data_IF_967551242835
#
_entry.id   IF_967551242835
#
_cell.length_a   1.000
_cell.length_b   1.000
_cell.length_c   1.000
_cell.angle_alpha   90.00
_cell.angle_beta   90.00
_cell.angle_gamma   90.00
#
_symmetry.space_group_name_H-M   'P 1'
#
loop_
_entity.id
_entity.type
_entity.pdbx_description
1 polymer ?
#
# COMPACT_ATOMS: atom_id res chain seq x y z
N UNK A 1 -10.84 8.88 21.19
CA UNK A 1 -9.35 8.69 21.63
C UNK A 1 -8.13 9.75 20.87
N UNK A 2 -6.96 9.92 20.85
CA UNK A 2 -6.39 10.52 20.00
C UNK A 2 -5.39 9.79 19.68
N UNK A 3 -4.86 9.10 18.66
CA UNK A 3 -3.70 8.19 18.23
C UNK A 3 -2.76 9.06 17.55
N UNK A 4 -1.20 8.73 17.19
CA UNK A 4 -0.42 9.05 16.74
C UNK A 4 -0.12 8.24 16.24
N UNK A 5 0.12 8.22 14.65
CA UNK A 5 0.70 7.32 14.02
C UNK A 5 1.82 7.44 13.41
N UNK A 6 2.98 6.78 13.57
CA UNK A 6 4.37 6.91 12.48
C UNK A 6 4.48 5.80 11.64
N UNK A 7 4.65 6.41 10.83
CA UNK A 7 5.09 5.17 9.18
C UNK A 7 6.62 5.72 8.61
N UNK A 8 7.63 4.47 8.34
CA UNK A 8 8.70 4.27 8.19
C UNK A 8 9.20 3.28 7.25
N UNK A 9 7.94 3.04 6.77
CA UNK A 9 8.60 1.33 6.30
C UNK A 9 9.37 0.99 5.20
N UNK A 10 9.36 2.39 4.26
CA UNK A 10 9.71 2.13 2.88
C UNK A 10 10.53 3.66 2.87
N UNK A 11 9.90 4.43 1.84
CA UNK A 11 10.66 5.94 1.56
C UNK A 11 10.12 7.07 2.02
N UNK A 12 8.68 6.88 2.49
CA UNK A 12 7.77 8.22 3.13
C UNK A 12 8.41 8.07 4.62
N UNK A 13 8.85 9.43 5.45
CA UNK A 13 8.80 9.62 6.91
C UNK A 13 7.47 10.20 6.78
N UNK A 14 6.49 9.51 7.49
CA UNK A 14 5.34 10.32 8.16
C UNK A 14 4.60 10.53 9.57
N UNK A 15 3.98 10.92 9.88
CA UNK A 15 3.37 11.04 11.30
C UNK A 15 1.76 11.75 10.91
N UNK A 16 0.81 11.09 11.92
CA UNK A 16 -0.07 12.02 11.85
C UNK A 16 -1.02 11.75 12.81
N UNK A 17 -2.00 12.56 13.43
CA UNK A 17 -2.91 12.52 14.23
C UNK A 17 -4.53 12.22 13.63
N UNK A 18 -5.11 11.57 14.29
CA UNK A 18 -6.22 10.43 14.34
C UNK A 18 -7.14 10.64 15.60
N UNK A 19 -8.13 11.62 15.54
CA UNK A 19 -9.21 11.33 16.70
C UNK A 19 -10.71 10.74 16.11
N UNK A 20 -11.07 9.71 17.06
CA UNK A 20 -12.18 9.35 16.58
C UNK A 20 -12.78 8.92 15.50
N UNK A 21 -11.51 8.43 14.14
CA UNK A 21 -11.67 8.13 12.76
C UNK A 21 -11.41 9.39 11.78
N UNK A 22 -11.54 10.28 12.55
CA UNK A 22 -11.08 11.76 11.75
C UNK A 22 -9.95 11.91 11.97
N UNK A 23 -8.74 12.26 10.59
CA UNK A 23 -7.51 12.53 10.44
C UNK A 23 -7.62 14.15 11.15
N UNK A 24 -7.40 14.70 12.12
CA UNK A 24 -6.77 15.75 12.92
C UNK A 24 -5.88 16.64 11.91
N UNK A 25 -4.55 15.71 12.02
CA UNK A 25 -3.37 16.25 10.82
C UNK A 25 -2.24 15.63 10.42
N UNK A 26 -2.23 15.74 9.71
CA UNK A 26 -0.68 14.88 9.35
C UNK A 26 0.23 15.64 8.14
N UNK A 27 1.83 14.80 8.44
CA UNK A 27 2.93 15.50 7.84
C UNK A 27 3.83 14.33 7.36
N UNK A 28 4.14 14.38 6.09
CA UNK A 28 4.90 13.52 5.30
C UNK A 28 6.16 14.28 4.95
N UNK A 29 7.24 13.65 4.77
CA UNK A 29 8.26 14.21 3.79
C UNK A 29 8.87 12.63 3.00
N UNK A 30 8.86 13.00 1.67
CA UNK A 30 8.95 12.06 0.41
C UNK A 30 10.66 11.93 0.36
N UNK A 31 11.14 10.71 0.05
CA UNK A 31 12.66 10.58 -0.06
C UNK A 31 12.48 10.14 -1.85
N UNK A 32 11.67 10.53 -2.69
CA UNK A 32 11.27 9.90 -3.99
C UNK A 32 12.10 10.87 -4.31
N UNK A 33 12.44 11.91 -4.75
CA UNK A 33 13.51 12.30 -5.53
C UNK A 33 15.03 11.85 -5.54
N UNK A 34 15.50 11.45 -3.96
CA UNK A 34 16.64 11.05 -4.18
C UNK A 34 16.99 9.61 -4.82
N UNK A 35 15.76 8.69 -4.57
CA UNK A 35 15.87 7.05 -4.48
C UNK A 35 15.33 7.68 -6.26
N UNK A 36 14.76 8.34 -6.86
CA UNK A 36 14.55 7.96 -8.17
C UNK A 36 16.39 8.06 -9.32
N UNK A 37 17.47 8.82 -8.41
CA UNK A 37 18.52 9.10 -8.86
C UNK A 37 18.95 7.74 -9.11
N UNK A 38 18.41 6.58 -8.26
CA UNK A 38 19.56 5.26 -8.12
C UNK A 38 18.73 4.32 -8.95
N UNK A 39 17.06 4.64 -9.57
CA UNK A 39 16.33 3.69 -9.85
C UNK A 39 15.79 2.95 -9.12
N UNK A 40 15.34 3.21 -8.11
CA UNK A 40 14.84 2.50 -6.75
C UNK A 40 15.60 2.87 -5.62
N UNK A 41 14.73 2.53 -4.40
CA UNK A 41 14.92 2.88 -3.06
C UNK A 41 16.05 1.93 -2.92
N UNK A 42 17.12 2.66 -1.75
CA UNK A 42 18.28 2.46 -1.62
C UNK A 42 18.10 1.84 0.33
N UNK A 43 18.30 1.10 0.72
CA UNK A 43 17.67 0.63 2.15
C UNK A 43 18.59 1.60 2.95
N UNK A 44 19.61 1.75 2.79
CA UNK A 44 20.62 2.14 3.87
C UNK A 44 20.67 4.29 3.48
N UNK A 45 20.14 4.56 2.33
CA UNK A 45 19.86 5.86 2.42
C UNK A 45 18.41 6.43 3.20
N UNK A 46 17.06 5.22 2.87
CA UNK A 46 16.11 5.19 3.11
C UNK A 46 16.16 5.38 4.89
N UNK A 47 17.00 4.12 5.74
CA UNK A 47 17.01 4.66 7.40
C UNK A 47 17.57 5.77 7.95
N UNK A 48 18.55 6.09 6.86
CA UNK A 48 19.23 7.55 7.53
C UNK A 48 18.45 8.81 7.13
N UNK A 49 17.71 8.97 6.16
CA UNK A 49 16.49 10.43 6.24
C UNK A 49 15.50 10.11 6.74
N UNK A 50 14.92 8.96 7.31
CA UNK A 50 14.01 8.71 8.13
C UNK A 50 14.48 9.10 9.76
N UNK A 51 15.77 9.19 9.89
CA UNK A 51 16.44 9.79 10.90
C UNK A 51 16.61 10.59 11.02
N UNK A 52 17.31 11.64 10.12
CA UNK A 52 17.33 13.28 9.89
C UNK A 52 15.23 13.90 10.11
N UNK A 53 13.84 13.53 9.62
CA UNK A 53 13.20 13.68 9.28
C UNK A 53 12.35 13.52 10.72
N UNK A 54 12.32 12.58 11.21
CA UNK A 54 11.38 11.91 11.81
C UNK A 54 11.23 13.18 13.08
N UNK A 55 11.98 13.79 14.05
CA UNK A 55 12.26 14.43 14.67
C UNK A 55 11.36 16.15 14.31
N UNK A 56 11.95 16.33 13.10
CA UNK A 56 11.10 17.57 12.75
C UNK A 56 9.77 17.96 12.47
N UNK A 57 9.61 16.46 11.67
CA UNK A 57 8.05 16.08 11.57
C UNK A 57 7.22 16.46 12.66
N UNK A 58 7.46 15.53 13.86
CA UNK A 58 7.09 15.86 14.71
C UNK A 58 6.84 17.29 15.78
N UNK A 59 7.59 17.35 15.82
CA UNK A 59 7.58 18.98 15.98
C UNK A 59 6.82 20.15 15.45
N UNK A 60 7.19 19.37 13.90
CA UNK A 60 5.65 20.21 12.99
C UNK A 60 4.39 19.96 13.41
N UNK A 61 4.09 18.50 13.46
CA UNK A 61 3.35 18.28 14.06
C UNK A 61 2.58 18.70 15.09
N UNK A 62 3.20 18.67 16.20
CA UNK A 62 2.57 19.38 17.35
C UNK A 62 2.54 20.72 17.27
N UNK A 63 3.49 21.54 16.17
CA UNK A 63 3.50 22.80 16.51
C UNK A 63 1.72 23.32 15.82
N UNK A 64 1.46 22.29 14.46
CA UNK A 64 0.12 22.90 13.86
C UNK A 64 -0.91 22.92 14.16
N UNK A 65 -1.00 21.00 15.15
CA UNK A 65 -2.16 21.35 15.97
C UNK A 65 -2.20 22.12 17.51
N UNK A 66 -1.08 22.82 18.07
CA UNK A 66 -1.05 23.32 19.25
C UNK A 66 -1.14 21.99 20.18
N UNK A 67 -0.72 20.67 20.08
CA UNK A 67 -0.98 19.62 20.96
C UNK A 67 0.16 19.17 21.26
N UNK A 68 0.20 18.24 22.65
CA UNK A 68 1.62 17.86 22.85
C UNK A 68 1.89 16.51 23.10
N UNK A 69 2.49 15.77 23.28
CA UNK A 69 2.49 14.21 23.75
C UNK A 69 1.26 13.77 25.40
N UNK A 70 1.29 14.89 26.28
CA UNK A 70 0.24 14.78 26.79
C UNK A 70 -1.17 14.68 26.30
N UNK A 71 -1.52 14.88 25.35
CA UNK A 71 -2.86 15.21 24.79
C UNK A 71 -2.88 13.69 24.01
N UNK A 72 -1.86 13.25 23.67
CA UNK A 72 -2.12 12.19 22.86
C UNK A 72 -2.69 10.70 23.44
N UNK A 73 -3.51 9.86 23.42
CA UNK A 73 -3.73 8.48 24.11
C UNK A 73 -3.45 7.28 24.37
N UNK A 74 -2.70 6.96 22.70
CA UNK A 74 -2.16 6.30 22.00
C UNK A 74 -1.02 6.56 20.99
N UNK A 75 0.11 5.38 21.46
CA UNK A 75 1.60 5.34 19.64
C UNK A 75 0.90 4.31 18.85
N UNK A 76 0.74 4.87 17.71
CA UNK A 76 0.75 3.39 16.35
C UNK A 76 2.08 3.92 16.58
N UNK A 77 3.08 2.56 15.80
CA UNK A 77 3.83 2.60 14.83
C UNK A 77 4.25 1.49 13.97
N UNK A 78 3.93 1.70 12.38
CA UNK A 78 4.75 0.81 11.52
C UNK A 78 5.98 -0.34 12.23
N UNK A 79 5.37 -1.81 12.67
CA UNK A 79 6.29 -2.41 12.70
C UNK A 79 6.89 -3.35 11.58
N UNK A 80 5.98 -3.76 10.88
CA UNK A 80 6.20 -4.24 9.39
C UNK A 80 4.96 -5.06 8.59
N UNK A 81 4.98 -5.24 7.45
CA UNK A 81 6.39 -5.36 6.60
C UNK A 81 7.25 -4.36 5.58
N UNK A 82 8.52 -4.20 5.83
CA UNK A 82 9.03 -3.15 5.20
C UNK A 82 10.76 -3.13 5.12
N UNK A 83 11.37 -2.30 4.96
CA UNK A 83 12.60 -2.18 4.91
C UNK A 83 13.42 -1.91 6.40
N UNK A 84 14.10 -3.21 7.14
CA UNK A 84 14.69 -2.93 8.59
C UNK A 84 15.04 -2.04 8.73
N UNK A 85 16.33 -1.09 8.09
CA UNK A 85 16.73 -0.10 9.22
C UNK A 85 15.70 1.16 9.06
N UNK A 86 14.78 0.99 8.14
CA UNK A 86 13.68 2.21 8.02
C UNK A 86 12.93 1.99 9.31
N UNK A 87 12.36 0.50 9.68
CA UNK A 87 11.49 0.29 10.70
C UNK A 87 12.00 0.84 12.00
N UNK A 88 13.48 0.14 12.00
CA UNK A 88 14.40 0.38 13.31
C UNK A 88 14.23 1.71 13.79
N UNK A 89 14.25 3.32 12.91
CA UNK A 89 14.23 4.42 13.28
C UNK A 89 12.80 4.56 13.56
N UNK A 90 11.49 3.83 13.23
CA UNK A 90 10.05 4.46 13.66
C UNK A 90 10.09 3.80 14.75
N UNK A 91 10.18 2.58 15.25
CA UNK A 91 9.86 1.65 16.39
C UNK A 91 10.47 2.21 17.58
N UNK A 92 12.26 2.68 17.37
CA UNK A 92 12.98 3.09 18.49
C UNK A 92 12.52 4.56 18.88
N UNK A 93 11.75 5.70 17.54
CA UNK A 93 11.20 6.92 18.26
C UNK A 93 9.32 6.62 18.83
N UNK A 94 8.62 5.57 18.25
CA UNK A 94 7.67 5.54 18.63
C UNK A 94 7.81 4.74 20.18
N UNK A 95 8.69 3.66 20.47
CA UNK A 95 9.24 3.23 22.14
C UNK A 95 9.59 4.52 22.66
N UNK A 96 10.49 5.01 22.16
CA UNK A 96 10.78 6.67 22.99
C UNK A 96 9.78 7.54 23.48
N UNK A 97 8.93 7.94 22.80
CA UNK A 97 7.87 8.49 22.86
C UNK A 97 6.76 7.87 23.82
N UNK A 98 6.30 6.97 23.98
CA UNK A 98 5.53 6.16 24.26
C UNK A 98 6.50 5.70 25.95
N UNK A 99 7.63 5.77 26.29
CA UNK A 99 7.66 5.45 27.78
C UNK A 99 8.18 7.36 28.16
N UNK A 100 8.31 8.40 27.45
CA UNK A 100 8.64 9.49 28.19
C UNK A 100 7.34 10.38 28.46
N UNK A 101 5.98 9.45 27.74
CA UNK A 101 4.61 10.25 27.65
C UNK A 101 3.83 9.19 28.61
N UNK A 102 4.66 7.95 28.49
CA UNK A 102 3.60 6.76 29.34
C UNK A 102 2.46 6.72 28.46
N UNK A 103 2.93 6.28 27.52
CA UNK A 103 1.37 6.09 26.58
C UNK A 103 1.76 4.79 26.29
N UNK A 104 0.61 4.08 26.08
CA UNK A 104 0.11 2.51 25.26
C UNK A 104 0.58 2.83 23.81
N UNK A 105 0.94 1.87 23.59
CA UNK A 105 1.87 1.47 22.04
C UNK A 105 1.83 0.08 21.71
N UNK A 106 1.05 0.54 20.16
CA UNK A 106 0.25 -0.55 19.54
C UNK A 106 1.20 -0.54 18.13
N UNK A 107 1.85 -1.77 17.91
CA UNK A 107 2.61 -2.41 16.91
C UNK A 107 1.84 -2.44 15.59
N UNK A 108 2.07 -1.89 14.24
CA UNK A 108 0.65 -1.90 13.50
C UNK A 108 1.53 -2.66 12.62
N UNK A 109 0.72 -3.94 12.05
CA UNK A 109 0.71 -4.50 10.56
C UNK A 109 0.79 -3.53 8.83
N UNK A 110 1.73 -2.60 8.33
CA UNK A 110 1.69 -1.94 7.37
C UNK A 110 0.66 -2.47 6.68
N UNK A 111 0.88 -3.72 5.87
CA UNK A 111 -0.40 -4.40 4.78
C UNK A 111 -1.92 -3.97 5.33
N UNK A 112 -1.86 -4.52 6.65
CA UNK A 112 -3.14 -4.39 7.42
C UNK A 112 -4.12 -2.70 7.40
N UNK A 113 -3.40 -1.72 7.59
CA UNK A 113 -3.34 -0.89 7.46
C UNK A 113 -3.68 -0.27 6.44
N UNK A 114 -3.18 -0.48 5.40
CA UNK A 114 -3.68 0.02 4.35
C UNK A 114 -5.10 -0.40 3.42
N UNK A 115 -5.48 -1.71 4.19
CA UNK A 115 -7.02 -2.17 3.86
C UNK A 115 -8.00 -1.32 4.83
N UNK A 116 -7.83 -1.12 6.22
CA UNK A 116 -8.65 -0.46 7.11
C UNK A 116 -8.30 1.05 6.75
N UNK A 117 -7.40 1.18 6.11
CA UNK A 117 -7.52 3.16 5.63
C UNK A 117 -8.96 3.37 5.44
N UNK A 118 -9.19 2.48 4.80
CA UNK A 118 -10.85 2.86 4.08
C UNK A 118 -11.59 3.26 5.25
N UNK A 119 -11.74 2.44 6.53
CA UNK A 119 -12.69 3.15 7.28
C UNK A 119 -12.81 4.53 7.62
N UNK A 120 -11.39 5.39 7.33
CA UNK A 120 -11.50 6.83 7.35
C UNK A 120 -12.65 7.51 6.61
N UNK A 121 -13.34 6.93 5.77
CA UNK A 121 -14.26 7.23 4.47
C UNK A 121 -15.38 6.76 4.20
N UNK A 122 -15.23 5.28 5.18
CA UNK A 122 -16.41 4.92 4.62
C UNK A 122 -16.50 4.00 5.88
N UNK A 123 -18.40 2.88 6.01
CA UNK A 123 -18.67 2.17 7.38
C UNK A 123 -17.74 0.63 6.87
N UNK A 124 -17.23 0.35 7.49
CA UNK A 124 -16.68 -1.16 7.13
C UNK A 124 -17.45 -2.06 8.29
N UNK A 125 -18.84 -2.36 7.23
CA UNK A 125 -18.99 -3.66 8.03
C UNK A 125 -18.56 -4.92 7.01
N UNK A 126 -17.80 -5.95 8.53
CA UNK A 126 -17.38 -7.21 8.37
C UNK A 126 -18.59 -8.22 8.35
N UNK A 127 -17.79 -9.72 7.97
CA UNK A 127 -16.43 -9.61 6.69
C UNK A 127 -16.50 -9.05 5.92
N UNK A 128 -15.06 -9.29 5.38
CA UNK A 128 -14.94 -7.52 4.12
C UNK A 128 -13.94 -8.79 3.28
N UNK A 129 -13.90 -8.71 1.68
CA UNK A 129 -13.02 -9.11 1.05
C UNK A 129 -12.38 -7.85 0.46
N UNK A 130 -10.70 -8.27 0.94
CA UNK A 130 -9.84 -6.99 0.94
C UNK A 130 -8.82 -7.47 -0.45
N UNK A 131 -8.77 -6.86 -1.36
CA UNK A 131 -7.03 -6.40 -2.24
C UNK A 131 -6.40 -5.46 -1.94
N UNK A 132 -5.27 -5.99 -1.58
CA UNK A 132 -4.40 -4.76 -1.24
C UNK A 132 -2.92 -4.42 -2.28
N UNK A 133 -2.90 -4.00 -3.16
CA UNK A 133 -1.69 -4.16 -4.24
C UNK A 133 -0.94 -2.66 -4.30
N UNK A 134 0.01 -3.25 -3.94
CA UNK A 134 1.09 -1.61 -3.85
C UNK A 134 2.55 -2.08 -5.15
N UNK A 135 3.06 -1.48 -4.62
CA UNK A 135 4.68 -1.53 -5.51
C UNK A 135 5.45 -3.05 -4.78
N UNK A 136 4.98 -3.43 -3.61
CA UNK A 136 6.09 -4.99 -3.15
C UNK A 136 4.97 -5.72 -2.57
N UNK A 137 3.49 -5.49 -3.13
CA UNK A 137 2.61 -6.61 -2.66
C UNK A 137 1.45 -6.60 -3.49
N UNK A 138 0.90 -7.99 -3.26
CA UNK A 138 -0.14 -8.37 -3.99
C UNK A 138 -1.00 -9.08 -3.45
N UNK A 139 -1.87 -9.09 -2.37
CA UNK A 139 -2.25 -10.08 -1.90
C UNK A 139 -4.02 -9.89 -1.41
N UNK A 140 -4.60 -10.91 -1.35
CA UNK A 140 -6.22 -10.82 -0.87
C UNK A 140 -6.39 -11.43 0.09
N UNK A 141 -7.37 -10.70 1.13
CA UNK A 141 -7.58 -10.86 2.35
C UNK A 141 -8.95 -11.32 2.69
N UNK A 142 -9.54 -12.20 3.92
CA UNK A 142 -10.71 -11.97 4.58
C UNK A 142 -10.58 -11.07 5.30
N UNK A 143 -11.35 -10.12 5.81
CA UNK A 143 -10.92 -8.95 6.79
C UNK A 143 -12.41 -9.52 7.76
N UNK A 144 -12.00 -10.40 9.23
CA UNK A 144 -13.30 -10.61 9.62
C UNK A 144 -13.53 -9.71 10.84
N UNK A 145 -12.56 -8.65 11.24
CA UNK A 145 -12.46 -7.98 12.00
C UNK A 145 -10.73 -6.58 11.81
N UNK A 146 -10.86 -5.63 12.60
CA UNK A 146 -9.66 -5.28 12.18
C UNK A 146 -8.33 -5.71 13.04
N UNK A 147 -8.85 -6.40 14.51
CA UNK A 147 -7.35 -7.49 14.28
C UNK A 147 -7.48 -8.98 13.51
N UNK A 148 -8.34 -9.12 13.02
CA UNK A 148 -8.75 -10.86 12.50
C UNK A 148 -8.50 -10.40 10.59
N UNK A 149 -7.55 -10.56 10.16
CA UNK A 149 -6.90 -10.31 8.70
C UNK A 149 -6.43 -12.07 8.24
N UNK A 150 -7.39 -12.52 7.38
CA UNK A 150 -6.58 -13.86 6.92
C UNK A 150 -6.24 -13.80 5.87
N UNK A 151 -5.16 -13.90 5.25
CA UNK A 151 -4.30 -14.33 3.78
C UNK A 151 -4.60 -15.09 3.23
N UNK A 152 -5.76 -15.04 2.18
CA UNK A 152 -5.87 -15.97 1.11
C UNK A 152 -5.16 -16.35 -0.33
N UNK A 153 -4.70 -15.54 -0.52
CA UNK A 153 -3.84 -15.53 -1.57
C UNK A 153 -2.87 -14.06 -1.56
N UNK A 154 -1.93 -14.70 -2.08
CA UNK A 154 -0.65 -13.74 -2.52
C UNK A 154 0.55 -13.45 -3.84
N UNK A 155 0.81 -12.63 -4.80
CA UNK A 155 2.07 -12.72 -5.42
C UNK A 155 3.30 -13.73 -5.70
N UNK A 156 3.54 -14.58 -6.25
CA UNK A 156 4.83 -15.83 -5.82
C UNK A 156 5.62 -15.55 -6.45
N UNK A 157 5.94 -14.05 -7.67
CA UNK A 157 7.12 -13.13 -7.83
C UNK A 157 7.08 -12.03 -8.08
N UNK A 158 6.82 -10.86 -9.11
CA UNK A 158 6.65 -10.05 -8.91
C UNK A 158 5.39 -9.45 -8.19
N UNK A 159 5.24 -8.45 -7.24
CA UNK A 159 4.10 -7.77 -7.17
C UNK A 159 3.39 -6.90 -8.10
N UNK A 160 2.33 -6.56 -7.94
CA UNK A 160 1.28 -5.95 -9.47
C UNK A 160 2.26 -4.39 -10.33
N UNK A 161 2.51 -3.74 -8.64
CA UNK A 161 2.93 -2.38 -9.16
C UNK A 161 4.47 -2.58 -9.47
N UNK A 162 4.94 -3.45 -9.40
CA UNK A 162 6.39 -4.17 -9.61
C UNK A 162 6.60 -4.53 -10.64
N UNK A 163 5.71 -4.99 -11.18
CA UNK A 163 5.26 -5.75 -13.03
C UNK A 163 5.10 -4.44 -13.59
N UNK A 164 4.50 -3.34 -13.31
CA UNK A 164 4.13 -2.07 -13.57
C UNK A 164 5.62 -1.39 -14.07
N UNK A 165 6.70 -0.78 -13.13
CA UNK A 165 7.50 -0.32 -12.89
C UNK A 165 8.68 -0.79 -13.94
N UNK A 166 8.67 -2.27 -13.65
CA UNK A 166 9.39 -3.08 -14.60
C UNK A 166 9.15 -2.84 -16.33
N UNK A 167 7.68 -3.07 -16.48
CA UNK A 167 7.46 -2.76 -17.86
C UNK A 167 7.65 -1.38 -18.42
N UNK A 168 7.78 -0.20 -17.57
CA UNK A 168 7.83 1.25 -17.67
C UNK A 168 8.94 1.42 -17.97
N UNK A 169 10.43 0.60 -17.25
CA UNK A 169 11.34 0.78 -17.48
C UNK A 169 11.85 -0.22 -18.77
N UNK A 170 11.65 -1.37 -18.76
CA UNK A 170 11.78 -1.83 -20.36
C UNK A 170 11.16 -0.59 -22.01
N UNK A 171 9.94 -0.11 -21.67
CA UNK A 171 9.76 1.31 -22.00
C UNK A 171 10.68 2.81 -22.83
N UNK A 172 11.55 2.43 -21.48
CA UNK A 172 12.45 3.80 -21.42
C UNK A 172 11.95 4.93 -20.30
N UNK A 173 10.92 4.51 -19.60
CA UNK A 173 9.73 5.51 -19.17
C UNK A 173 10.70 5.81 -17.76
N UNK A 174 10.51 7.00 -16.89
CA UNK A 174 11.17 6.63 -15.65
C UNK A 174 10.43 6.32 -14.39
N UNK A 175 11.37 6.07 -13.16
CA UNK A 175 10.86 5.74 -11.99
C UNK A 175 10.22 7.23 -11.34
N UNK A 176 8.85 6.95 -11.13
CA UNK A 176 8.22 5.70 -10.74
C UNK A 176 7.09 5.22 -12.13
N UNK A 177 7.30 4.33 -12.21
CA UNK A 177 6.78 3.86 -13.74
C UNK A 177 5.21 3.46 -13.72
N UNK A 178 4.67 3.38 -12.62
CA UNK A 178 3.00 3.09 -12.62
C UNK A 178 2.08 4.07 -12.39
N UNK A 179 2.02 5.95 -12.33
CA UNK A 179 1.91 6.47 -12.64
C UNK A 179 1.67 7.17 -14.11
N UNK A 180 3.12 6.99 -15.21
CA UNK A 180 3.22 7.40 -16.41
C UNK A 180 2.28 6.22 -17.11
N UNK A 181 2.45 4.76 -16.89
CA UNK A 181 1.45 3.84 -17.30
C UNK A 181 0.33 4.61 -17.67
N UNK A 182 -0.40 4.52 -16.29
CA UNK A 182 -2.16 5.01 -15.83
C UNK A 182 -2.08 6.12 -16.55
N UNK A 183 -1.17 7.00 -17.01
CA UNK A 183 -1.47 8.30 -17.84
C UNK A 183 -1.06 8.27 -19.00
N UNK A 184 -0.53 7.58 -19.79
CA UNK A 184 -0.49 6.73 -20.74
C UNK A 184 -1.46 6.24 -21.30
N UNK A 185 -1.97 4.97 -20.44
CA UNK A 185 -3.09 4.33 -20.39
C UNK A 185 -4.48 4.71 -20.80
N UNK A 186 -4.88 5.96 -20.12
CA UNK A 186 -5.86 6.60 -20.41
C UNK A 186 -5.90 7.30 -21.82
N UNK A 187 -5.14 7.32 -22.35
CA UNK A 187 -4.99 8.07 -24.05
C UNK A 187 -4.72 6.76 -24.89
N UNK A 188 -4.97 5.96 -24.94
CA UNK A 188 -4.47 4.53 -25.46
C UNK A 188 -6.15 3.45 -25.49
N UNK A 189 -6.38 2.83 -26.25
CA UNK A 189 -7.55 1.58 -26.87
C UNK A 189 -6.40 0.41 -26.39
N UNK A 190 -7.27 -0.19 -25.73
CA UNK A 190 -6.70 -1.04 -24.61
C UNK A 190 -7.28 -2.64 -25.74
N UNK A 191 -6.25 -3.46 -26.36
CA UNK A 191 -6.33 -4.94 -26.88
C UNK A 191 -6.05 -5.84 -26.18
N UNK A 192 -7.45 -6.17 -25.94
CA UNK A 192 -7.47 -7.63 -24.68
C UNK A 192 -6.47 -8.48 -25.14
N UNK A 193 -6.58 -9.19 -26.32
CA UNK A 193 -5.41 -9.94 -27.07
C UNK A 193 -4.01 -10.08 -26.93
N UNK A 194 -3.51 -8.76 -26.90
CA UNK A 194 -2.18 -8.46 -26.89
C UNK A 194 -1.05 -8.93 -25.68
N UNK A 195 -1.91 -8.64 -24.42
CA UNK A 195 -1.03 -9.60 -23.19
C UNK A 195 -1.50 -10.62 -22.37
N UNK A 196 -1.05 -11.87 -22.38
CA UNK A 196 -1.53 -12.48 -21.27
C UNK A 196 -2.30 -12.00 -19.73
N UNK A 197 -3.15 -12.58 -19.40
CA UNK A 197 -3.63 -13.05 -17.83
C UNK A 197 -2.83 -14.17 -17.40
N UNK A 198 -1.65 -14.24 -16.70
CA UNK A 198 -0.94 -15.30 -15.98
C UNK A 198 -1.65 -15.76 -14.95
N UNK A 199 -1.39 -16.66 -14.73
CA UNK A 199 -1.88 -17.81 -13.36
C UNK A 199 -3.00 -17.65 -13.57
N UNK A 200 -4.27 -17.34 -13.63
CA UNK A 200 -5.53 -16.66 -13.67
C UNK A 200 -6.42 -18.12 -14.09
N UNK A 201 -6.05 -19.65 -14.90
CA UNK A 201 -6.41 -20.94 -14.98
C UNK A 201 -6.24 -21.73 -13.45
N UNK A 202 -5.22 -21.49 -12.76
CA UNK A 202 -4.63 -22.28 -11.72
C UNK A 202 -6.23 -22.07 -10.62
N UNK A 203 -6.13 -23.30 -10.16
CA UNK A 203 -7.11 -23.19 -8.80
C UNK A 203 -6.41 -23.32 -7.68
N UNK A 204 -5.87 -21.74 -7.60
CA UNK A 204 -5.63 -20.87 -5.79
C UNK A 204 -5.98 -20.07 -6.11
N UNK A 205 -5.36 -18.61 -5.03
CA UNK A 205 -5.76 -17.23 -5.17
C UNK A 205 -4.62 -16.57 -5.50
N UNK A 206 -3.58 -17.11 -5.75
CA UNK A 206 -2.13 -16.21 -5.70
C UNK A 206 -1.85 -15.68 -7.24
N UNK A 207 -0.93 -14.68 -6.99
CA UNK A 207 -0.88 -14.15 -8.47
C UNK A 207 0.53 -14.90 -8.83
N UNK A 208 0.43 -14.70 -9.81
CA UNK A 208 2.12 -14.56 -10.59
C UNK A 208 1.92 -13.55 -12.13
N UNK A 209 3.39 -12.54 -12.00
CA UNK A 209 3.06 -11.62 -13.16
C UNK A 209 4.52 -11.89 -13.82
N UNK A 210 5.57 -12.80 -13.63
CA UNK A 210 6.27 -13.18 -14.93
C UNK A 210 6.13 -13.80 -16.10
N UNK A 211 5.29 -14.18 -16.30
CA UNK A 211 4.31 -14.33 -17.72
C UNK A 211 4.09 -13.14 -18.68
N UNK A 212 3.60 -12.47 -17.51
CA UNK A 212 3.10 -10.79 -18.53
C UNK A 212 4.38 -10.38 -18.87
N UNK A 213 5.57 -10.37 -17.89
CA UNK A 213 6.94 -9.41 -17.95
C UNK A 213 7.66 -10.23 -19.29
N UNK A 214 7.54 -11.72 -19.35
CA UNK A 214 8.00 -11.84 -20.59
C UNK A 214 7.47 -11.62 -21.69
N UNK A 215 5.72 -12.03 -21.84
CA UNK A 215 5.16 -11.50 -22.77
C UNK A 215 5.61 -10.13 -23.47
N UNK A 216 5.47 -9.50 -22.33
CA UNK A 216 6.11 -7.81 -22.69
C UNK A 216 7.66 -7.65 -23.43
N UNK A 217 8.26 -8.17 -22.96
CA UNK A 217 9.88 -8.29 -23.27
C UNK A 217 9.91 -8.50 -24.78
N UNK A 218 8.73 -9.61 -24.72
CA UNK A 218 9.30 -10.25 -26.46
C UNK A 218 8.46 -9.24 -27.03
N UNK A 219 7.47 -8.56 -26.62
CA UNK A 219 6.86 -7.47 -27.74
C UNK A 219 7.75 -6.68 -28.08
N UNK A 220 8.22 -5.92 -27.11
CA UNK A 220 9.21 -4.83 -27.35
C UNK A 220 10.11 -4.97 -28.34
N UNK A 221 10.97 -6.05 -28.12
CA UNK A 221 11.80 -6.83 -29.34
C UNK A 221 11.44 -6.35 -30.76
N UNK A 222 10.09 -6.56 -30.68
CA UNK A 222 9.41 -7.16 -32.07
C UNK A 222 9.06 -5.71 -32.76
N UNK A 223 9.19 -4.64 -31.74
CA UNK A 223 8.83 -3.29 -31.83
C UNK A 223 9.48 -2.19 -30.94
N UNK A 224 10.65 -2.30 -31.65
CA UNK A 224 12.02 -1.04 -30.87
C UNK A 224 11.47 -0.02 -30.87
N UNK A 225 10.57 0.75 -31.90
CA UNK A 225 10.28 2.18 -31.78
C UNK A 225 9.53 2.52 -30.57
N UNK A 226 9.31 1.53 -30.15
CA UNK A 226 8.06 1.69 -28.66
C UNK A 226 8.98 2.48 -27.22
N UNK A 227 10.34 1.61 -27.36
CA UNK A 227 11.49 2.01 -26.73
C UNK A 227 12.01 3.14 -26.95
N UNK A 228 12.35 3.63 -28.00
CA UNK A 228 12.52 4.44 -27.92
C UNK A 228 11.53 6.06 -27.98
N UNK A 229 10.48 5.83 -28.52
CA UNK A 229 9.29 6.60 -27.93
C UNK A 229 9.31 6.58 -26.54
N UNK A 230 9.22 5.88 -25.91
CA UNK A 230 9.41 6.13 -24.43
C UNK A 230 10.62 6.52 -23.80
N UNK A 231 11.59 6.41 -24.13
CA UNK A 231 12.96 7.54 -23.83
C UNK A 231 12.49 8.85 -24.00
N UNK A 232 11.78 9.37 -25.16
CA UNK A 232 11.87 10.85 -25.90
C UNK A 232 10.38 10.85 -24.84
N UNK A 233 9.53 10.48 -24.31
CA UNK A 233 8.62 10.59 -23.27
C UNK A 233 9.35 10.88 -22.34
N UNK A 234 10.38 10.56 -21.86
CA UNK A 234 10.91 10.99 -20.66
C UNK A 234 11.21 12.32 -20.60
N UNK A 235 11.99 12.73 -21.88
CA UNK A 235 12.29 14.15 -21.86
C UNK A 235 11.41 15.19 -22.57
N UNK A 236 10.32 14.98 -23.09
CA UNK A 236 9.43 15.74 -23.94
C UNK A 236 7.91 15.70 -22.86
N UNK A 237 7.81 15.21 -21.76
CA UNK A 237 6.65 14.49 -21.14
C UNK A 237 5.72 13.80 -22.04
N UNK A 238 4.65 13.44 -20.89
CA UNK A 238 3.64 12.65 -21.51
C UNK A 238 2.67 12.72 -22.16
N UNK A 239 2.91 13.58 -23.07
CA UNK A 239 2.11 14.69 -24.12
C UNK A 239 2.45 14.36 -25.28
N UNK A 240 4.04 13.85 -25.25
CA UNK A 240 4.46 13.96 -26.55
C UNK A 240 4.38 11.59 -26.72
N UNK A 241 3.65 11.09 -26.61
CA UNK A 241 3.23 9.76 -26.92
C UNK A 241 2.29 9.98 -27.55
N UNK A 242 2.93 8.69 -28.64
CA UNK A 242 1.84 8.47 -30.02
C UNK A 242 0.91 7.58 -29.50
N UNK A 243 0.15 7.43 -30.21
CA UNK A 243 -0.89 6.68 -29.88
C UNK A 243 -0.41 5.33 -29.77
N UNK A 244 -0.14 4.57 -30.54
CA UNK A 244 0.50 3.55 -30.50
C UNK A 244 1.41 3.16 -29.43
N UNK A 245 2.29 4.01 -28.24
CA UNK A 245 2.35 3.90 -27.14
C UNK A 245 1.86 4.12 -25.87
N UNK A 246 0.46 4.88 -26.24
CA UNK A 246 -0.45 4.50 -25.27
C UNK A 246 -1.49 3.39 -25.42
N UNK A 247 -1.65 2.94 -26.60
CA UNK A 247 -2.24 1.45 -26.95
C UNK A 247 -1.57 0.44 -26.04
N UNK A 248 -0.38 0.06 -26.23
CA UNK A 248 0.57 -0.54 -25.80
C UNK A 248 0.44 -0.30 -24.29
N UNK A 249 0.46 0.56 -23.54
CA UNK A 249 0.65 0.85 -22.11
C UNK A 249 -0.92 0.33 -21.61
N UNK A 250 -2.03 1.27 -22.69
CA UNK A 250 -3.53 0.71 -22.17
C UNK A 250 -3.90 -0.95 -22.12
N UNK A 251 -3.69 -1.27 -22.76
CA UNK A 251 -3.13 -3.05 -23.05
C UNK A 251 -2.65 -3.79 -21.89
N UNK A 252 -1.36 -3.20 -21.58
CA UNK A 252 -0.90 -3.68 -20.39
C UNK A 252 -1.61 -3.56 -19.32
N UNK A 253 -2.09 -2.05 -18.71
CA UNK A 253 -2.72 -2.42 -18.05
C UNK A 253 -4.10 -3.21 -17.48
N UNK A 254 -4.87 -3.32 -18.65
CA UNK A 254 -6.12 -3.90 -18.65
C UNK A 254 -5.79 -5.29 -18.42
N UNK A 255 -4.14 -6.14 -18.96
CA UNK A 255 -3.98 -7.61 -18.43
C UNK A 255 -3.96 -7.88 -17.18
N UNK A 256 -3.42 -6.17 -16.37
CA UNK A 256 -2.96 -6.47 -15.13
C UNK A 256 -4.41 -6.17 -14.07
N UNK A 257 -5.02 -5.74 -14.84
CA UNK A 257 -6.64 -5.00 -13.79
C UNK A 257 -7.46 -6.55 -14.34
N UNK A 258 -7.53 -6.80 -15.03
CA UNK A 258 -8.21 -8.21 -15.27
C UNK A 258 -7.53 -9.80 -14.16
N UNK A 259 -6.44 -9.63 -14.44
CA UNK A 259 -5.82 -10.30 -13.36
C UNK A 259 -6.13 -10.01 -12.36
N UNK A 260 -5.96 -9.10 -11.61
CA UNK A 260 -6.57 -8.79 -10.13
C UNK A 260 -7.89 -8.78 -10.17
N UNK A 261 -8.94 -8.41 -11.17
CA UNK A 261 -10.29 -9.26 -11.12
C UNK A 261 -10.81 -10.40 -11.28
N UNK A 262 -10.29 -11.42 -11.86
CA UNK A 262 -9.88 -12.17 -11.88
C UNK A 262 -10.10 -13.18 -10.90
N UNK A 263 -8.80 -12.82 -10.13
CA UNK A 263 -8.44 -13.66 -9.08
C UNK A 263 -9.27 -13.12 -7.62
N UNK A 264 -9.88 -11.81 -7.63
CA UNK A 264 -10.92 -11.38 -6.32
C UNK A 264 -12.25 -12.24 -7.22
N UNK A 265 -12.73 -12.16 -7.89
CA UNK A 265 -13.84 -12.70 -8.44
C UNK A 265 -13.88 -14.13 -7.82
N UNK A 266 -12.96 -14.83 -7.94
CA UNK A 266 -12.58 -16.72 -7.43
C UNK A 266 -12.46 -16.24 -6.21
N UNK A 267 -12.06 -15.40 -5.27
CA UNK A 267 -12.05 -15.30 -3.97
C UNK A 267 -13.29 -14.89 -3.42
N UNK A 268 -14.00 -14.28 -3.84
CA UNK A 268 -15.21 -13.77 -3.45
C UNK A 268 -16.27 -15.35 -3.67
N UNK A 269 -16.33 -16.37 -4.62
CA UNK A 269 -16.84 -17.19 -4.69
C UNK A 269 -16.26 -18.40 -3.82
N UNK A 270 -15.00 -18.66 -3.49
CA UNK A 270 -14.76 -19.44 -1.93
C UNK A 270 -15.19 -18.57 -0.79
N UNK A 271 -15.68 -17.80 -0.77
CA UNK A 271 -15.94 -17.29 0.49
C UNK A 271 -17.33 -16.56 0.86
N UNK A 272 -17.72 -16.85 0.11
CA UNK A 272 -19.63 -16.11 0.16
C UNK A 272 -20.03 -16.90 0.75
N UNK A 273 -19.81 -17.97 1.42
CA UNK A 273 -20.43 -18.98 3.18
C UNK A 273 -19.97 -18.36 3.98
N UNK A 274 -19.42 -17.26 3.90
CA UNK A 274 -18.55 -16.43 4.76
C UNK A 274 -19.65 -14.93 5.19
N UNK A 275 -20.37 -15.00 4.61
CA UNK A 275 -21.56 -13.61 4.59
C UNK A 275 -20.24 -12.26 3.96
N UNK A 276 -19.51 -12.41 3.09
CA UNK A 276 -19.10 -11.25 3.13
C UNK A 276 -19.88 -9.91 2.20
N UNK A 277 -19.58 -8.65 2.84
CA UNK A 277 -20.31 -7.46 2.86
C UNK A 277 -20.03 -6.90 2.06
N UNK A 278 -18.50 -6.37 1.57
CA UNK A 278 -18.34 -5.65 0.54
C UNK A 278 -16.96 -5.99 0.16
N UNK A 279 -15.81 -5.38 -1.09
CA UNK A 279 -15.12 -5.44 -1.05
C UNK A 279 -14.11 -4.53 -1.09
N UNK A 280 -13.05 -4.45 -0.49
CA UNK A 280 -12.11 -3.26 -0.31
C UNK A 280 -10.84 -3.59 -1.28
N UNK A 281 -10.07 -2.43 -2.20
CA UNK A 281 -9.23 -2.70 -2.40
C UNK A 281 -8.07 -1.39 -2.08
N UNK A 282 -7.03 -1.57 -2.10
CA UNK A 282 -5.98 -0.45 -1.08
C UNK A 282 -4.59 -0.91 -1.39
N UNK A 283 -3.69 0.47 -1.21
CA UNK A 283 -2.20 0.19 -1.04
C UNK A 283 -2.04 1.10 -2.89
N UNK A 284 -0.86 1.72 -2.94
CA UNK A 284 -0.66 2.56 -4.59
C UNK A 284 -1.15 1.83 -5.77
N UNK A 285 -1.52 0.66 -6.39
CA UNK A 285 -1.66 0.32 -7.52
C UNK A 285 -3.46 0.56 -7.44
N UNK A 286 -4.27 0.15 -6.44
CA UNK A 286 -5.62 0.92 -6.23
C UNK A 286 -5.99 2.24 -6.91
N UNK A 287 -4.65 3.22 -6.71
CA UNK A 287 -4.76 4.37 -7.12
C UNK A 287 -5.07 4.23 -9.06
N UNK A 288 -4.68 3.20 -9.44
CA UNK A 288 -4.93 3.01 -11.23
C UNK A 288 -6.43 3.08 -11.50
N UNK A 289 -6.32 3.48 -12.73
CA UNK A 289 -7.57 4.14 -13.34
C UNK A 289 -8.51 2.77 -13.38
N UNK A 290 -7.85 1.65 -14.57
CA UNK A 290 -8.18 0.60 -14.95
C UNK A 290 -8.05 -0.22 -13.90
N UNK A 291 -7.42 -0.25 -12.49
CA UNK A 291 -7.91 -1.63 -11.64
C UNK A 291 -9.02 -0.97 -11.11
N UNK A 292 -9.52 0.21 -10.88
CA UNK A 292 -10.60 0.78 -10.26
C UNK A 292 -11.34 0.64 -11.54
N UNK A 293 -11.11 0.52 -12.23
CA UNK A 293 -12.56 0.30 -13.46
C UNK A 293 -13.06 -1.20 -13.25
N UNK A 294 -11.90 -1.70 -13.57
CA UNK A 294 -12.40 -3.31 -13.46
C UNK A 294 -12.83 -3.84 -12.11
N UNK A 295 -12.69 -3.50 -11.12
CA UNK A 295 -13.37 -3.56 -9.83
C UNK A 295 -14.68 -3.04 -9.57
N UNK A 296 -14.89 -2.20 -9.75
CA UNK A 296 -16.26 -1.74 -10.17
C UNK A 296 -17.29 -2.68 -10.84
N UNK A 297 -16.47 -2.98 -12.17
CA UNK A 297 -17.31 -3.89 -12.80
C UNK A 297 -17.35 -4.92 -12.07
N UNK A 298 -16.67 -6.13 -11.51
CA UNK A 298 -16.57 -6.64 -10.32
C UNK A 298 -17.71 -6.69 -9.38
N UNK A 299 -17.48 -5.94 -8.74
CA UNK A 299 -18.39 -4.99 -7.66
C UNK A 299 -19.76 -5.50 -7.78
N UNK A 300 -20.09 -4.79 -9.01
CA UNK A 300 -22.02 -4.79 -9.83
C UNK A 300 -21.88 -6.33 -9.61
N UNK A 301 -20.86 -7.03 -10.33
CA UNK A 301 -21.37 -8.08 -11.04
C UNK A 301 -21.91 -9.37 -9.55
N UNK A 302 -21.20 -8.91 -8.79
CA UNK A 302 -21.19 -10.05 -7.58
C UNK A 302 -22.13 -9.16 -6.57
N UNK A 303 -22.45 -8.02 -6.98
CA UNK A 303 -24.20 -7.02 -6.05
C UNK A 303 -23.38 -7.13 -4.73
N UNK A 304 -22.22 -6.48 -4.68
CA UNK A 304 -21.72 -6.18 -3.22
C UNK A 304 -20.43 -4.35 -3.39
N UNK A 305 -20.89 -3.64 -2.16
CA UNK A 305 -20.34 -2.51 -2.47
C UNK A 305 -19.05 -2.71 -2.37
N UNK A 306 -17.99 -1.73 -3.26
CA UNK A 306 -16.66 -1.39 -3.45
C UNK A 306 -16.01 -0.16 -3.04
N UNK A 307 -15.53 -0.78 -1.44
CA UNK A 307 -14.33 0.48 -0.83
C UNK A 307 -13.71 0.75 -1.50
N UNK A 308 -13.35 2.18 -1.60
CA UNK A 308 -11.83 2.50 -2.16
C UNK A 308 -11.85 3.57 -1.54
N UNK A 309 -10.25 3.83 -0.92
CA UNK A 309 -10.17 4.74 -0.25
C UNK A 309 -10.04 6.12 -1.20
N UNK A 310 -9.72 7.15 -0.72
CA UNK A 310 -9.45 8.59 -1.21
C UNK A 310 -7.43 8.05 -2.15
N UNK A 311 -7.37 8.75 -3.18
CA UNK A 311 -5.99 8.42 -3.74
C UNK A 311 -4.77 9.35 -2.61
N UNK A 312 -5.36 9.65 -1.52
CA UNK A 312 -4.04 10.06 -0.62
C UNK A 312 -4.10 8.96 0.73
N UNK A 313 -4.94 8.21 0.54
CA UNK A 313 -4.87 7.48 1.54
C UNK A 313 -4.17 6.20 1.01
N UNK A 314 -4.02 5.17 -0.23
CA UNK A 314 -3.54 4.33 -1.27
C UNK A 314 -2.14 4.70 -1.54
N UNK A 315 -1.57 5.63 -0.71
CA UNK A 315 0.27 6.06 -0.80
C UNK A 315 0.47 5.44 0.65
N UNK A 316 1.31 4.93 1.09
CA UNK A 316 2.00 5.29 2.65
C UNK A 316 2.38 6.52 3.07
N UNK A 317 1.29 6.38 4.21
CA UNK A 317 0.90 7.56 4.54
C UNK A 317 1.02 7.08 6.23
N UNK A 318 0.77 8.15 7.21
CA UNK A 318 0.50 7.79 8.84
C UNK A 318 -0.72 7.61 9.08
N UNK A 319 -1.63 8.15 8.73
CA UNK A 319 -3.16 8.38 8.92
C UNK A 319 -3.19 7.17 9.04
N UNK A 320 -2.95 5.90 7.92
CA UNK A 320 -3.60 4.47 7.73
C UNK A 320 -2.82 3.62 9.29
N UNK A 321 -1.66 4.28 9.72
CA UNK A 321 -1.03 3.39 10.73
C UNK A 321 -1.88 3.81 12.07
N UNK A 322 -2.35 5.40 12.26
CA UNK A 322 -3.00 5.97 13.45
C UNK A 322 -4.90 5.75 13.41
N UNK A 323 -4.83 5.42 12.24
CA UNK A 323 -6.49 4.83 12.10
C UNK A 323 -6.02 3.33 12.52
N UNK A 324 -5.66 2.73 12.11
CA UNK A 324 -5.09 1.18 12.11
C UNK A 324 -4.92 1.26 13.93
N UNK A 325 -3.86 1.88 14.32
CA UNK A 325 -3.69 1.97 16.10
C UNK A 325 -5.46 1.94 17.35
N UNK A 326 -5.98 2.91 16.45
CA UNK A 326 -6.93 3.29 16.59
C UNK A 326 -8.40 2.48 17.13
N UNK A 327 -8.53 1.94 15.89
CA UNK A 327 -9.36 0.47 16.22
C UNK A 327 -8.69 -0.18 16.97
N UNK A 328 -7.58 -0.57 16.91
CA UNK A 328 -7.06 -1.87 17.94
C UNK A 328 -7.09 -1.37 19.03
N UNK A 329 -6.88 0.07 19.37
CA UNK A 329 -7.25 0.22 21.15
C UNK A 329 -8.11 0.62 21.34
N UNK A 330 -8.81 1.10 20.41
CA UNK A 330 -10.63 0.69 21.20
C UNK A 330 -11.23 -0.21 21.33
N UNK A 331 -10.68 -1.66 21.04
CA UNK A 331 -10.77 -3.35 21.07
C UNK A 331 -10.06 -3.83 22.48
N UNK A 332 -8.92 -2.60 23.09
CA UNK A 332 -7.93 -2.96 24.73
C UNK A 332 -7.07 -3.75 24.01
N UNK A 333 -6.40 -3.82 22.46
CA UNK A 333 -5.35 -4.26 22.08
C UNK A 333 -3.77 -3.40 21.82
N UNK A 334 -2.90 -4.02 22.70
CA UNK A 334 -1.69 -3.35 22.26
C UNK A 334 -0.42 -4.08 22.63
N UNK A 335 0.81 -3.34 22.70
CA UNK A 335 1.80 -4.33 22.60
C UNK A 335 2.42 -3.61 24.13
N UNK A 336 3.07 -4.19 24.73
CA UNK A 336 4.44 -3.90 25.39
C UNK A 336 6.04 -3.76 24.51
N UNK A 337 6.75 -3.02 25.20
CA UNK A 337 7.88 -2.65 24.62
C UNK A 337 8.98 -3.85 23.81
N UNK A 338 8.48 -4.87 24.11
CA UNK A 338 9.74 -5.70 24.17
C UNK A 338 9.28 -6.44 22.18
N UNK A 339 8.40 -5.36 21.57
CA UNK A 339 8.32 -6.32 19.90
C UNK A 339 9.48 -5.97 19.11
N UNK A 340 10.01 -6.36 17.80
CA UNK A 340 10.96 -6.55 16.77
C UNK A 340 10.31 -6.09 15.92
N UNK A 341 11.29 -5.11 15.23
CA UNK A 341 10.64 -5.01 13.71
C UNK A 341 10.69 -6.00 12.64
N UNK A 342 9.55 -6.14 12.11
CA UNK A 342 9.79 -7.19 10.96
C UNK A 342 9.87 -6.69 9.90
N UNK A 343 11.30 -7.30 9.22
CA UNK A 343 11.60 -6.74 7.75
C UNK A 343 10.97 -7.79 6.53
N UNK A 344 10.74 -7.41 5.62
CA UNK A 344 9.66 -7.79 4.63
C UNK A 344 10.32 -9.20 4.21
N UNK A 345 9.42 -10.21 3.83
CA UNK A 345 9.44 -11.26 3.69
C UNK A 345 9.85 -12.68 4.86
N UNK A 346 9.41 -11.90 6.13
CA UNK A 346 9.18 -12.41 7.43
C UNK A 346 7.52 -12.22 7.63
N UNK A 347 7.26 -13.50 7.93
CA UNK A 347 5.45 -12.98 8.67
C UNK A 347 5.69 -12.33 9.89
N UNK A 348 4.74 -11.48 10.03
CA UNK A 348 4.24 -10.96 11.56
C UNK A 348 3.77 -11.81 12.21
N UNK A 349 4.68 -11.71 13.38
CA UNK A 349 3.38 -12.91 14.95
C UNK A 349 2.00 -12.16 14.95
N UNK A 350 1.29 -13.37 15.27
CA UNK A 350 0.13 -12.69 16.06
C UNK A 350 0.31 -12.70 17.58
N UNK A 351 0.84 -11.18 17.99
CA UNK A 351 0.95 -11.38 19.63
C UNK A 351 0.55 -9.97 19.77
N UNK A 352 -0.80 -9.71 20.15
CA UNK A 352 -1.55 -8.81 20.26
C UNK A 352 -2.22 -8.90 21.33
N UNK A 353 -1.81 -8.12 22.46
CA UNK A 353 -1.79 -8.62 23.77
C UNK A 353 -2.92 -7.00 24.35
N UNK A 354 -3.16 -7.32 25.86
CA UNK A 354 -3.26 -6.32 26.66
C UNK A 354 -3.08 -4.94 26.42
N UNK A 355 -4.19 -3.40 25.88
CA UNK A 355 -3.73 -2.14 25.89
C UNK A 355 -3.08 -1.66 27.61
N UNK A 356 -1.86 -1.53 27.79
CA UNK A 356 -1.34 -0.84 28.65
C UNK A 356 -0.47 0.14 28.53
N UNK A 357 -0.11 0.87 29.07
CA UNK A 357 1.14 2.26 29.44
C UNK A 357 2.40 1.26 30.15
N UNK A 358 3.54 1.47 29.20
CA UNK A 358 4.73 1.39 30.09
C UNK A 358 5.14 1.06 31.24
N UNK A 359 4.52 1.57 31.76
CA UNK A 359 5.03 2.17 33.18
C UNK A 359 4.19 0.48 34.29
N UNK A 360 3.07 0.54 33.55
CA UNK A 360 2.12 -0.66 33.93
C UNK A 360 2.64 -1.57 34.11
N UNK A 361 3.40 -1.83 33.00
CA UNK A 361 3.57 -3.80 32.71
C UNK A 361 4.87 -3.88 33.05
N UNK A 362 5.70 -3.29 33.81
CA UNK A 362 7.41 -3.29 34.51
C UNK A 362 6.71 -4.02 35.88
#
# INVERSE_FOLDING_TARGET
MLCLGIETSCDETALALVRDGECVESVLATQMDVHALFGGVVPEIASREHYRFLGALYDELMRRTGLTLADVDVVAVTRGPGLLGALLVGVAFAKGLSLAGNKPLIAVNHLHAHLLAVGLEHELLYPLLGLLVSGGHTHIYRIDAPESLELLGHTLDDAAGEACDKFAKMLGLPYPGGVLLDRLAQRGTSDAHLFPRPYTHVDNLDFSFSGLKTAALTYLNEHPVLVEEGRRVREAGTDSASPALCDVCASYMLAVAETLSLKMEKAFHRERQKGITGIVVAGGVAANTQVRAAMHVLAEKVGKPLLLPSRFLCTDNAVMIAHAGELLACKGYGQGLAFPAIPRGQKLPDDLGELRAPLHSL
#
